data_IF_318093362045
#
_entry.id   IF_318093362045
#
_cell.length_a   1.000
_cell.length_b   1.000
_cell.length_c   1.000
_cell.angle_alpha   90.00
_cell.angle_beta   90.00
_cell.angle_gamma   90.00
#
_symmetry.space_group_name_H-M   'P 1'
#
loop_
_entity.id
_entity.type
_entity.pdbx_description
1 polymer ?
#
# COMPACT_ATOMS: atom_id res chain seq x y z
N UNK A 1 5.72 -10.49 12.62
CA UNK A 1 4.33 -9.75 11.98
C UNK A 1 3.74 -11.00 11.59
N UNK A 2 2.12 -11.12 11.76
CA UNK A 2 1.37 -11.75 11.05
C UNK A 2 0.96 -11.26 9.37
N UNK A 3 1.74 -12.32 8.00
CA UNK A 3 1.43 -11.52 7.17
C UNK A 3 -0.60 -11.55 6.25
N UNK A 4 -0.37 -10.44 6.03
CA UNK A 4 -2.05 -10.41 5.67
C UNK A 4 -2.28 -10.16 4.32
N UNK A 5 -3.34 -10.26 3.91
CA UNK A 5 -3.72 -9.49 2.57
C UNK A 5 -4.48 -8.27 2.81
N UNK A 6 -4.11 -7.19 1.91
CA UNK A 6 -5.09 -5.95 2.00
C UNK A 6 -6.09 -5.71 0.57
N UNK A 7 -6.67 -5.60 0.62
CA UNK A 7 -7.82 -4.72 -0.68
C UNK A 7 -8.01 -3.61 -0.43
N UNK A 8 -7.66 -2.79 -1.35
CA UNK A 8 -7.90 -1.09 -1.35
C UNK A 8 -9.21 -1.21 -2.72
N UNK A 9 -10.14 -0.80 -1.94
CA UNK A 9 -11.55 -1.16 -2.88
C UNK A 9 -11.74 0.43 -3.34
N UNK A 10 -11.48 1.59 -2.50
CA UNK A 10 -11.55 2.91 -3.15
C UNK A 10 -10.86 3.91 -2.76
N UNK A 11 -10.44 4.64 -3.48
CA UNK A 11 -9.96 6.27 -3.60
C UNK A 11 -10.83 7.20 -3.24
N UNK A 12 -10.66 7.87 -1.54
CA UNK A 12 -10.78 9.13 -1.22
C UNK A 12 -10.01 10.48 -2.29
N UNK A 13 -8.89 10.32 -2.24
CA UNK A 13 -7.81 11.01 -3.05
C UNK A 13 -7.29 10.46 -3.56
N UNK A 14 -6.58 10.68 -4.89
CA UNK A 14 -5.38 10.30 -5.84
C UNK A 14 -5.49 10.50 -7.18
N UNK A 15 -4.83 9.89 -8.15
CA UNK A 15 -5.06 10.64 -9.61
C UNK A 15 -5.78 9.47 -9.94
N UNK A 16 -6.26 9.73 -11.17
CA UNK A 16 -7.53 8.79 -11.59
C UNK A 16 -7.37 7.94 -12.17
N UNK A 17 -5.90 7.83 -12.93
CA UNK A 17 -5.42 6.21 -13.46
C UNK A 17 -5.41 5.34 -12.49
N UNK A 18 -5.05 5.78 -11.10
CA UNK A 18 -4.84 4.97 -10.42
C UNK A 18 -6.92 4.24 -9.70
N UNK A 19 -7.42 4.80 -10.18
CA UNK A 19 -8.50 4.46 -9.93
C UNK A 19 -9.37 3.68 -10.85
N UNK A 20 -8.60 3.46 -12.54
CA UNK A 20 -8.94 2.61 -13.12
C UNK A 20 -8.60 1.41 -12.59
N UNK A 21 -7.86 1.40 -11.67
CA UNK A 21 -6.63 -0.45 -11.33
C UNK A 21 -7.37 -0.46 -10.33
N UNK A 22 -8.44 -0.42 -9.68
CA UNK A 22 -9.61 -0.45 -8.75
C UNK A 22 -9.96 -2.09 -8.96
N UNK A 23 -10.42 -2.89 -8.20
CA UNK A 23 -9.77 -3.01 -6.39
C UNK A 23 -8.27 -3.35 -6.64
N UNK A 24 -7.19 -3.36 -5.60
CA UNK A 24 -6.00 -3.54 -5.66
C UNK A 24 -5.30 -4.50 -4.46
N UNK A 25 -5.41 -5.18 -5.06
CA UNK A 25 -4.78 -6.35 -4.24
C UNK A 25 -3.20 -6.29 -3.72
N UNK A 26 -2.75 -6.23 -2.05
CA UNK A 26 -1.28 -6.12 -1.55
C UNK A 26 -1.21 -6.76 -0.37
N UNK A 27 -0.30 -7.79 -0.33
CA UNK A 27 0.45 -8.31 0.73
C UNK A 27 0.90 -7.74 1.12
N UNK A 28 0.83 -7.75 2.63
CA UNK A 28 1.45 -6.92 3.46
C UNK A 28 2.99 -8.01 3.89
N UNK A 29 4.54 -7.41 4.04
CA UNK A 29 5.46 -8.18 3.90
C UNK A 29 6.51 -7.74 5.01
N UNK A 30 6.44 -6.17 5.28
CA UNK A 30 7.04 -6.03 6.40
C UNK A 30 6.32 -4.75 6.80
N UNK A 31 7.18 -4.78 8.43
CA UNK A 31 7.05 -3.18 8.92
C UNK A 31 7.87 -2.65 8.74
N UNK A 32 8.24 -1.13 8.17
CA UNK A 32 9.11 -0.35 8.20
C UNK A 32 8.52 1.14 9.08
N UNK A 33 9.04 1.12 10.14
CA UNK A 33 9.10 2.30 11.50
C UNK A 33 10.03 3.45 10.27
N UNK A 34 8.74 4.62 10.65
CA UNK A 34 9.36 5.65 9.92
C UNK A 34 9.70 6.57 10.76
N UNK A 35 10.37 7.68 10.80
CA UNK A 35 10.82 8.88 11.67
C UNK A 35 10.10 9.64 12.35
N UNK A 36 8.46 9.15 11.85
CA UNK A 36 7.25 10.07 12.35
C UNK A 36 6.39 8.76 13.15
N UNK A 37 6.27 8.00 12.84
CA UNK A 37 5.91 6.95 13.10
C UNK A 37 5.92 5.40 13.07
N UNK A 38 5.80 4.25 13.67
CA UNK A 38 6.56 2.94 13.77
C UNK A 38 5.74 2.48 12.76
N UNK A 39 4.70 2.25 12.34
CA UNK A 39 3.85 1.50 11.75
C UNK A 39 3.28 1.51 10.37
N UNK A 40 4.54 2.02 9.35
CA UNK A 40 4.37 2.13 7.70
C UNK A 40 4.67 0.40 7.81
N UNK A 41 3.51 -0.09 6.65
CA UNK A 41 4.01 -1.59 6.22
C UNK A 41 4.06 -1.62 5.09
N UNK A 42 5.16 -2.05 4.54
CA UNK A 42 5.89 -2.39 3.11
C UNK A 42 4.54 -4.18 2.58
N UNK A 43 3.91 -3.33 1.41
CA UNK A 43 2.98 -4.16 0.43
C UNK A 43 3.68 -4.68 -0.61
N UNK A 44 3.73 -5.66 -0.89
CA UNK A 44 3.89 -6.46 -2.50
C UNK A 44 2.51 -6.65 -3.32
N UNK A 45 2.53 -6.17 -4.55
CA UNK A 45 1.48 -6.29 -5.52
C UNK A 45 1.21 -7.39 -5.77
N UNK A 46 -0.36 -7.90 -5.72
CA UNK A 46 -0.64 -9.06 -6.50
C UNK A 46 -0.19 -8.79 -8.30
N UNK A 47 -1.10 -7.95 -8.55
CA UNK A 47 -0.71 -7.43 -9.77
C UNK A 47 -0.18 -5.82 -9.96
N UNK A 48 0.92 -5.81 -11.01
CA UNK A 48 1.55 -4.76 -10.66
C UNK A 48 1.14 -3.65 -11.39
N UNK A 49 0.82 -1.95 -10.83
CA UNK A 49 0.11 -0.99 -10.86
C UNK A 49 0.96 -0.48 -12.01
N UNK A 50 0.45 0.36 -13.57
CA UNK A 50 1.08 1.15 -14.45
C UNK A 50 0.97 2.58 -13.49
N UNK A 51 2.11 3.25 -13.29
CA UNK A 51 2.02 4.58 -12.87
C UNK A 51 2.47 5.05 -14.30
N UNK A 52 1.78 6.33 -14.72
CA UNK A 52 2.35 7.65 -15.61
C UNK A 52 2.14 8.79 -14.92
N UNK A 53 3.72 9.20 -14.41
CA UNK A 53 3.59 10.35 -13.55
C UNK A 53 3.44 11.85 -14.29
N UNK A 54 3.47 11.90 -15.68
CA UNK A 54 3.57 12.74 -16.47
C UNK A 54 3.07 12.40 -18.04
N UNK A 55 2.40 12.71 -18.75
CA UNK A 55 1.82 12.93 -19.98
C UNK A 55 2.94 12.36 -21.06
N UNK A 56 4.27 13.20 -20.81
CA UNK A 56 5.29 12.72 -21.89
C UNK A 56 6.75 12.00 -21.00
N UNK A 57 6.51 11.42 -20.09
CA UNK A 57 7.00 10.41 -19.71
C UNK A 57 6.13 8.74 -20.01
N UNK A 58 7.53 8.25 -20.02
CA UNK A 58 7.01 6.43 -20.04
C UNK A 58 6.43 5.86 -18.67
N UNK A 59 5.14 5.37 -18.55
CA UNK A 59 4.82 4.34 -17.82
C UNK A 59 5.41 3.86 -17.35
N UNK A 60 5.66 3.45 -15.84
CA UNK A 60 6.40 2.90 -15.17
C UNK A 60 5.55 2.03 -14.50
N UNK A 61 6.21 0.60 -14.00
CA UNK A 61 5.34 -0.44 -13.01
C UNK A 61 5.70 -0.52 -11.64
N UNK A 62 4.68 -0.30 -11.25
CA UNK A 62 4.86 0.02 -9.46
C UNK A 62 4.63 -1.82 -8.99
N UNK A 63 5.37 -2.30 -8.11
CA UNK A 63 5.54 -3.38 -8.02
C UNK A 63 5.22 -3.73 -6.26
N UNK A 64 5.24 -2.82 -5.61
CA UNK A 64 5.45 -2.37 -3.85
C UNK A 64 4.34 -1.05 -3.44
N UNK A 65 4.13 -0.95 -2.64
CA UNK A 65 3.33 -0.14 -1.74
C UNK A 65 4.20 0.01 -0.55
N UNK A 66 4.25 1.56 -0.13
CA UNK A 66 4.18 1.71 1.56
C UNK A 66 3.11 1.79 1.89
N UNK A 67 2.47 2.03 3.16
CA UNK A 67 1.11 1.89 3.81
C UNK A 67 0.75 2.71 4.99
N UNK A 68 0.19 3.17 5.49
CA UNK A 68 -0.14 3.37 7.10
C UNK A 68 -1.92 3.51 7.32
N UNK A 69 -1.98 3.86 7.86
CA UNK A 69 -3.64 4.47 8.60
C UNK A 69 -3.29 6.08 8.44
N UNK A 70 -4.76 6.68 8.14
CA UNK A 70 -4.39 8.04 8.35
C UNK A 70 -4.17 8.42 9.64
N UNK A 71 -4.70 8.05 10.93
CA UNK A 71 -4.82 8.47 11.82
C UNK A 71 -3.76 7.70 12.90
N UNK A 72 -2.88 8.34 13.48
CA UNK A 72 -1.84 7.88 14.31
C UNK A 72 -2.85 6.76 15.12
N UNK A 73 -3.60 6.69 15.92
CA UNK A 73 -4.29 5.93 16.79
C UNK A 73 -4.91 4.64 16.07
N UNK A 74 -5.26 4.59 14.80
CA UNK A 74 -5.64 3.54 14.17
C UNK A 74 -5.35 2.52 13.62
N UNK A 75 -4.95 1.02 13.54
CA UNK A 75 -3.79 0.64 13.36
C UNK A 75 -4.53 -0.63 12.14
N UNK A 76 -3.44 -1.10 11.15
CA UNK A 76 -3.44 -1.85 10.42
C UNK A 76 -3.33 -3.37 10.88
N UNK A 77 -4.33 -3.99 10.87
CA UNK A 77 -4.18 -5.18 11.47
C UNK A 77 -5.34 -5.88 11.12
N UNK A 78 -5.05 -7.46 11.18
CA UNK A 78 -5.92 -8.51 10.24
C UNK A 78 -7.54 -8.53 10.21
N UNK A 79 -8.39 -7.67 11.12
CA UNK A 79 -9.38 -7.54 11.16
C UNK A 79 -10.01 -6.77 11.18
N UNK A 80 -8.93 -5.48 10.48
CA UNK A 80 -9.56 -3.97 9.91
C UNK A 80 -10.73 -4.02 8.67
N UNK A 81 -11.39 -3.76 8.76
CA UNK A 81 -12.47 -3.46 7.40
C UNK A 81 -12.42 -1.47 7.26
N UNK A 82 -12.71 -1.37 5.92
CA UNK A 82 -12.47 -0.19 5.48
C UNK A 82 -12.02 1.19 5.95
N UNK A 83 -10.62 0.39 6.25
CA UNK A 83 -9.95 1.18 7.18
C UNK A 83 -9.43 2.63 5.96
N UNK A 84 -9.58 3.87 6.20
CA UNK A 84 -8.95 4.88 5.45
C UNK A 84 -6.80 4.78 5.97
N UNK A 85 -6.64 4.76 4.36
CA UNK A 85 -5.07 4.39 4.33
C UNK A 85 -4.19 5.62 3.24
N UNK A 86 -3.12 5.84 4.07
CA UNK A 86 -2.63 6.67 3.06
C UNK A 86 -1.80 5.60 2.31
N UNK A 87 -1.28 5.86 0.83
CA UNK A 87 -1.16 5.16 -0.19
C UNK A 87 0.43 5.63 -0.55
N UNK A 88 1.47 4.83 -0.77
CA UNK A 88 2.40 5.77 -1.27
C UNK A 88 3.25 4.44 -2.63
N UNK A 89 3.38 5.06 -3.79
CA UNK A 89 4.49 3.90 -4.59
C UNK A 89 5.99 3.55 -4.07
N UNK A 90 6.61 2.66 -3.80
CA UNK A 90 8.26 2.49 -3.73
C UNK A 90 8.79 2.85 -5.40
N UNK A 91 9.40 3.55 -5.44
CA UNK A 91 9.85 4.50 -6.59
C UNK A 91 11.51 3.69 -6.72
N UNK A 92 12.10 3.61 -5.66
CA UNK A 92 13.40 2.55 -5.29
C UNK A 92 13.19 1.64 -4.95
N UNK A 93 13.32 0.74 -5.89
CA UNK A 93 13.25 -0.93 -5.06
C UNK A 93 14.18 -1.32 -3.79
N UNK A 94 15.36 -0.78 -3.66
CA UNK A 94 16.43 -0.79 -2.45
C UNK A 94 16.05 -0.40 -1.41
N UNK A 95 14.44 0.18 -1.30
CA UNK A 95 13.93 -0.18 -0.23
C UNK A 95 13.29 -1.35 0.58
N UNK A 96 12.94 -2.22 -0.57
CA UNK A 96 12.94 -3.33 0.13
C UNK A 96 14.16 -4.58 0.70
N UNK A 97 15.42 -4.00 0.84
CA UNK A 97 16.72 -4.22 1.84
C UNK A 97 16.45 -3.00 3.25
N UNK A 98 15.59 -2.32 3.26
CA UNK A 98 16.03 -1.55 4.56
C UNK A 98 14.79 -2.15 5.39
N UNK A 99 15.50 -1.74 6.71
CA UNK A 99 14.68 -1.70 8.17
C UNK A 99 13.48 -0.67 8.70
N UNK A 100 13.74 0.47 7.93
CA UNK A 100 13.16 1.82 8.20
C UNK A 100 12.68 2.18 7.16
N UNK A 101 11.70 3.19 7.05
CA UNK A 101 11.20 3.84 5.52
C UNK A 101 12.20 5.24 5.85
N UNK A 102 12.56 4.78 3.87
CA UNK A 102 13.34 5.77 3.35
C UNK A 102 12.27 6.99 2.51
N UNK A 103 12.11 7.99 3.38
CA UNK A 103 10.80 8.12 2.39
C UNK A 103 11.18 8.82 0.93
N UNK A 104 12.42 9.23 0.67
CA UNK A 104 13.20 9.34 -0.17
C UNK A 104 12.79 8.02 -1.53
N UNK A 105 12.61 7.24 -0.93
CA UNK A 105 12.23 6.03 -2.43
C UNK A 105 11.25 5.70 -2.75
N UNK A 106 10.19 6.40 -2.06
CA UNK A 106 8.57 6.49 -2.34
C UNK A 106 8.04 7.48 -2.28
N UNK A 107 6.79 7.39 -3.10
CA UNK A 107 5.92 8.77 -3.34
C UNK A 107 4.50 8.55 -2.98
N UNK A 108 3.96 9.45 -1.95
CA UNK A 108 2.94 9.13 -1.52
C UNK A 108 2.04 9.85 -2.95
N UNK A 109 0.66 8.65 -2.88
CA UNK A 109 -0.43 9.03 -3.86
C UNK A 109 -1.51 9.11 -3.90
N UNK A 110 -2.57 8.68 -2.73
CA UNK A 110 -3.56 8.56 -2.66
C UNK A 110 -4.07 8.57 -1.32
N UNK A 111 -4.97 8.67 -0.97
CA UNK A 111 -6.17 7.90 0.41
C UNK A 111 -7.16 7.44 -0.31
N UNK A 112 -7.32 5.76 0.01
CA UNK A 112 -7.95 5.09 0.12
C UNK A 112 -8.57 4.14 1.25
N UNK A 113 -9.72 3.83 0.67
CA UNK A 113 -10.34 2.50 1.78
C UNK A 113 -9.54 1.31 1.62
N UNK A 114 -9.54 0.64 2.70
CA UNK A 114 -8.89 -0.60 2.64
C UNK A 114 -9.26 -1.47 3.56
N UNK A 115 -9.28 -2.90 3.26
CA UNK A 115 -9.72 -4.15 4.02
C UNK A 115 -8.85 -4.90 4.16
N UNK A 116 -8.93 -6.13 5.35
CA UNK A 116 -8.01 -6.98 5.22
C UNK A 116 -8.56 -8.23 4.37
N UNK A 117 -8.19 -9.04 3.77
CA UNK A 117 -9.10 -10.20 2.95
C UNK A 117 -8.80 -11.43 4.14
N UNK A 118 -10.09 -11.53 4.45
CA UNK A 118 -9.90 -12.65 5.72
C UNK A 118 -9.72 -14.10 4.25
N UNK A 119 -8.81 -15.03 4.59
CA UNK A 119 -8.98 -16.30 3.83
C UNK A 119 -10.57 -17.51 4.65
N UNK A 120 -11.15 -17.27 4.02
CA UNK A 120 -12.14 -18.30 4.20
C UNK A 120 -11.33 -19.46 4.02
N UNK A 121 -11.54 -19.88 5.09
CA UNK A 121 -10.97 -21.69 5.20
C UNK A 121 -12.20 -22.85 5.01
N UNK A 122 -12.53 -22.57 3.60
CA UNK A 122 -13.47 -23.48 2.92
C UNK A 122 -12.40 -24.69 2.97
N UNK A 123 -12.85 -25.54 3.27
CA UNK A 123 -11.74 -27.02 3.35
C UNK A 123 -11.06 -27.05 4.91
N UNK A 124 -11.71 -27.64 5.82
CA UNK A 124 -11.43 -28.38 6.63
C UNK A 124 -12.14 -29.72 6.88
#
# INVERSE_FOLDING_TARGET
MKKFTIEISRLKKGPKELAYQLPITAKVIQRLPGKDRPDYFLAKLENNLVWKAHPEMKPKEITHLVLCTKYKEHHIDPEMNDVLIAIAYVIDESLLNENTLNFNKCKYIALGEASVLKKWNIFK
#
